data_IF_535424948345
#
_entry.id   IF_535424948345
#
_cell.length_a   1.000
_cell.length_b   1.000
_cell.length_c   1.000
_cell.angle_alpha   90.00
_cell.angle_beta   90.00
_cell.angle_gamma   90.00
#
_symmetry.space_group_name_H-M   'P 1'
#
loop_
_entity.id
_entity.type
_entity.pdbx_description
1 polymer ?
#
# COMPACT_ATOMS: atom_id res chain seq x y z
N UNK A 1 -2.14 18.26 -12.83
CA UNK A 1 -0.81 19.06 -12.38
C UNK A 1 -1.40 18.71 -10.70
N UNK A 2 -1.15 17.36 -9.73
CA UNK A 2 -1.75 17.26 -8.73
C UNK A 2 -1.00 17.83 -7.84
N UNK A 3 -1.57 18.11 -6.68
CA UNK A 3 -1.21 19.21 -5.27
C UNK A 3 0.17 18.58 -5.16
N UNK A 4 1.40 19.48 -4.33
CA UNK A 4 2.47 18.88 -4.01
C UNK A 4 2.72 18.33 -2.61
N UNK A 5 2.06 16.99 -2.40
CA UNK A 5 1.85 15.84 -1.27
C UNK A 5 2.88 15.65 -0.90
N UNK A 6 3.42 15.31 0.08
CA UNK A 6 4.32 15.38 0.58
C UNK A 6 5.19 13.36 0.38
N UNK A 7 6.03 14.01 -0.29
CA UNK A 7 6.91 12.86 -0.96
C UNK A 7 6.93 11.53 -0.31
N UNK A 8 6.70 10.36 -0.86
CA UNK A 8 7.18 9.25 0.07
C UNK A 8 8.47 8.02 -0.61
N UNK A 9 9.57 8.62 -0.06
CA UNK A 9 10.48 7.38 -0.70
C UNK A 9 9.71 5.83 -1.03
N UNK A 10 10.24 4.83 -1.22
CA UNK A 10 10.24 3.19 -0.94
C UNK A 10 10.98 2.91 0.50
N UNK A 11 11.83 3.86 0.94
CA UNK A 11 12.94 3.16 1.84
C UNK A 11 11.84 3.63 3.05
N UNK A 12 11.19 4.86 3.08
CA UNK A 12 10.28 5.90 3.92
C UNK A 12 9.24 4.80 3.87
N UNK A 13 8.55 3.92 2.92
CA UNK A 13 7.62 3.56 3.70
C UNK A 13 7.88 1.80 4.02
N UNK A 14 8.76 1.23 3.31
CA UNK A 14 9.01 0.00 4.57
C UNK A 14 9.45 0.35 5.61
N UNK A 15 10.32 1.45 6.08
CA UNK A 15 10.87 1.48 6.95
C UNK A 15 9.19 1.79 7.92
N UNK A 16 8.41 3.04 7.76
CA UNK A 16 7.07 3.25 8.31
C UNK A 16 6.58 1.86 7.96
N UNK A 17 6.05 0.93 7.37
CA UNK A 17 5.27 -0.43 7.41
C UNK A 17 5.95 -1.75 8.30
N UNK A 18 7.20 -1.77 8.26
CA UNK A 18 8.42 -2.61 9.46
C UNK A 18 7.81 -1.82 10.89
N UNK A 19 7.72 -0.51 11.24
CA UNK A 19 7.56 -0.16 12.34
C UNK A 19 6.23 -0.18 13.16
N UNK A 20 4.94 -0.42 11.81
CA UNK A 20 3.79 -0.60 12.45
C UNK A 20 3.56 -2.12 12.76
N UNK A 21 4.22 -2.65 12.50
CA UNK A 21 3.87 -4.20 12.22
C UNK A 21 5.17 -4.63 13.82
N UNK A 22 5.62 -4.13 14.42
CA UNK A 22 5.92 -4.11 15.25
C UNK A 22 5.35 -3.81 16.80
N UNK A 23 4.57 -2.68 16.06
CA UNK A 23 3.40 -2.45 16.73
C UNK A 23 1.95 -2.68 16.86
N UNK A 24 1.95 -4.00 15.85
CA UNK A 24 0.58 -4.99 16.09
C UNK A 24 -0.32 -4.97 17.19
N UNK A 25 0.49 -5.27 18.11
CA UNK A 25 -0.55 -5.52 19.32
C UNK A 25 -1.30 -4.31 20.05
N UNK A 26 -0.86 -2.77 19.17
CA UNK A 26 -1.13 -1.54 19.38
C UNK A 26 -2.61 -1.27 18.66
N UNK A 27 -2.88 -2.18 17.29
CA UNK A 27 -3.66 -1.89 16.69
C UNK A 27 -5.07 -2.49 17.33
N UNK A 28 -5.91 -1.07 16.90
CA UNK A 28 -7.49 -0.96 17.23
C UNK A 28 -8.35 -2.37 15.85
N UNK A 29 -9.41 -2.22 16.07
CA UNK A 29 -10.14 -2.82 14.54
C UNK A 29 -9.96 -1.98 13.13
N UNK A 30 -9.66 -3.26 12.53
CA UNK A 30 -9.55 -2.80 10.73
C UNK A 30 -8.45 -2.69 10.93
N UNK A 31 -7.09 -2.97 11.77
CA UNK A 31 -5.37 -2.14 11.64
C UNK A 31 -5.24 -1.02 11.47
N UNK A 32 -5.83 -0.35 12.96
CA UNK A 32 -5.68 1.34 12.81
C UNK A 32 -5.00 1.55 13.96
N UNK A 33 -4.31 2.44 13.94
CA UNK A 33 -3.54 3.14 14.96
C UNK A 33 -3.58 3.82 15.55
N UNK A 34 -3.62 4.33 17.08
CA UNK A 34 -3.72 6.10 17.63
C UNK A 34 -2.80 6.72 17.37
N UNK A 35 -2.87 8.09 17.27
CA UNK A 35 -2.52 9.19 17.17
C UNK A 35 -1.10 8.97 17.90
N UNK A 36 -1.09 8.82 18.82
CA UNK A 36 0.65 8.68 19.50
C UNK A 36 1.82 7.27 18.78
N UNK A 37 0.75 6.35 18.34
CA UNK A 37 1.75 5.59 17.61
C UNK A 37 2.18 6.56 16.25
N UNK A 38 1.68 7.04 15.53
CA UNK A 38 2.02 7.71 14.35
C UNK A 38 3.25 8.96 14.76
N UNK A 39 2.92 9.59 16.16
CA UNK A 39 3.99 10.64 16.58
C UNK A 39 5.05 9.61 16.99
N UNK A 40 5.14 8.36 17.13
CA UNK A 40 6.67 7.32 17.71
C UNK A 40 6.97 6.83 15.78
N UNK A 41 6.14 6.58 15.34
CA UNK A 41 6.60 6.24 13.64
C UNK A 41 6.96 7.74 12.65
N UNK A 42 6.68 9.16 13.03
CA UNK A 42 7.39 10.07 12.81
C UNK A 42 8.70 10.53 13.12
N UNK A 43 9.23 10.12 14.58
CA UNK A 43 10.50 10.11 15.01
C UNK A 43 10.84 9.31 14.36
N UNK A 44 10.39 7.82 14.29
CA UNK A 44 11.19 6.51 13.70
C UNK A 44 11.55 6.75 12.49
N UNK A 45 11.01 7.73 11.24
CA UNK A 45 11.36 7.88 9.93
C UNK A 45 11.87 8.80 9.28
N UNK A 46 12.29 9.85 10.54
CA UNK A 46 12.81 11.33 10.24
C UNK A 46 13.86 11.65 9.62
N UNK A 47 15.28 10.44 9.89
CA UNK A 47 16.20 10.12 9.35
C UNK A 47 16.22 9.71 8.17
N UNK A 48 15.44 9.49 7.90
CA UNK A 48 15.07 8.84 5.84
C UNK A 48 14.55 9.76 5.34
N UNK A 49 13.82 11.12 6.59
CA UNK A 49 13.35 12.27 5.18
C UNK A 49 13.77 13.11 4.72
N UNK A 50 15.04 12.87 3.70
CA UNK A 50 16.01 13.68 3.70
C UNK A 50 15.51 15.12 2.12
N UNK A 51 13.91 14.83 1.51
CA UNK A 51 13.68 15.34 1.07
C UNK A 51 12.18 15.80 1.14
N UNK A 52 11.77 17.56 0.89
CA UNK A 52 10.44 17.88 1.09
C UNK A 52 10.22 18.15 2.33
N UNK A 53 8.86 18.30 2.51
CA UNK A 53 8.29 18.77 3.93
C UNK A 53 8.56 17.61 5.19
N UNK A 54 9.00 18.27 6.53
CA UNK A 54 8.33 17.00 7.25
C UNK A 54 7.55 16.28 7.37
N UNK A 55 7.18 15.07 7.62
CA UNK A 55 6.13 14.08 7.63
C UNK A 55 5.67 14.40 8.77
N UNK A 56 4.50 14.58 9.18
CA UNK A 56 3.73 14.29 10.20
C UNK A 56 2.71 13.66 10.54
N UNK A 57 2.36 13.27 12.24
CA UNK A 57 1.61 12.51 12.27
C UNK A 57 0.29 11.92 11.50
N UNK A 58 -0.44 13.24 10.58
CA UNK A 58 -1.43 13.08 9.70
C UNK A 58 -1.20 12.24 8.37
N UNK A 59 -0.04 12.64 7.96
CA UNK A 59 0.75 12.28 6.84
C UNK A 59 0.84 11.02 6.92
N UNK A 60 1.18 10.48 7.92
CA UNK A 60 1.45 8.75 8.29
C UNK A 60 0.50 8.31 8.27
N UNK A 61 -0.95 8.70 9.12
CA UNK A 61 -2.04 8.08 9.39
C UNK A 61 -2.31 7.89 7.43
N UNK A 62 -2.42 8.88 7.24
CA UNK A 62 -2.77 8.86 5.55
C UNK A 62 -2.32 8.26 4.49
N UNK A 63 -1.06 8.22 4.81
CA UNK A 63 -0.40 6.73 4.08
C UNK A 63 -0.53 5.56 4.21
N UNK A 64 -0.51 5.32 5.51
CA UNK A 64 -1.18 4.30 5.87
C UNK A 64 -2.02 3.32 5.73
N UNK A 65 -3.38 4.54 5.84
CA UNK A 65 -5.12 4.00 4.99
C UNK A 65 -4.41 3.64 3.61
N UNK A 66 -4.01 4.24 2.72
CA UNK A 66 -3.81 4.21 1.36
C UNK A 66 -3.12 2.64 0.74
N UNK A 67 -1.97 2.54 1.74
CA UNK A 67 -1.47 1.19 1.73
C UNK A 67 -2.33 0.39 2.21
N UNK A 68 -3.03 0.41 2.98
CA UNK A 68 -4.40 -0.70 3.05
C UNK A 68 -5.52 -0.86 2.19
N UNK A 69 -6.03 0.15 2.23
CA UNK A 69 -6.76 0.57 0.63
C UNK A 69 -5.81 -0.29 -0.43
N UNK A 70 -4.70 0.02 -1.16
CA UNK A 70 -4.11 -0.57 -1.97
C UNK A 70 -4.01 -2.39 -1.51
N UNK A 71 -3.79 -2.69 -0.67
CA UNK A 71 -3.71 -4.17 -0.01
C UNK A 71 -5.12 -5.15 -0.04
N UNK A 72 -6.09 -4.49 0.16
CA UNK A 72 -7.38 -4.72 -0.06
C UNK A 72 -7.56 -5.05 -2.12
N UNK A 73 -7.34 -4.23 -2.84
CA UNK A 73 -7.14 -4.51 -3.78
C UNK A 73 -6.50 -5.70 -4.36
N UNK A 74 -5.01 -5.75 -3.94
CA UNK A 74 -4.38 -6.74 -4.39
C UNK A 74 -5.14 -8.22 -3.86
N UNK A 75 -5.57 -8.15 -2.62
CA UNK A 75 -6.56 -9.44 -1.79
C UNK A 75 -7.67 -9.65 -2.80
N UNK A 76 -8.52 -8.63 -3.39
CA UNK A 76 -9.40 -8.94 -4.30
C UNK A 76 -9.27 -9.30 -5.85
N UNK A 77 -7.69 -8.69 -5.82
CA UNK A 77 -7.41 -9.67 -7.47
C UNK A 77 -6.96 -11.31 -6.88
N UNK A 78 -5.94 -11.15 -6.21
CA UNK A 78 -5.72 -12.84 -5.59
C UNK A 78 -6.91 -13.19 -5.15
N UNK A 79 -8.20 -12.95 -4.44
CA UNK A 79 -9.29 -13.98 -4.36
C UNK A 79 -10.20 -14.24 -6.04
N UNK A 80 -9.98 -13.38 -7.01
CA UNK A 80 -10.63 -13.77 -8.49
C UNK A 80 -10.05 -14.47 -8.87
N UNK A 81 -11.38 -15.47 -9.91
CA UNK A 81 -10.62 -17.06 -10.04
C UNK A 81 -9.60 -16.03 -11.52
N UNK A 82 -9.04 -16.81 -12.23
CA UNK A 82 -8.35 -16.48 -13.29
C UNK A 82 -6.72 -15.80 -13.62
N UNK A 83 -6.30 -15.56 -12.65
CA UNK A 83 -5.14 -14.96 -12.38
C UNK A 83 -3.81 -15.40 -11.47
N UNK A 84 -3.01 -15.51 -12.37
CA UNK A 84 -1.88 -15.80 -10.53
C UNK A 84 -1.38 -14.24 -10.75
N UNK A 85 -1.38 -13.79 -9.25
CA UNK A 85 -0.65 -12.91 -8.48
C UNK A 85 1.01 -12.82 -8.58
N UNK A 86 1.65 -12.23 -8.87
CA UNK A 86 3.17 -11.88 -9.30
C UNK A 86 3.40 -10.58 -8.47
N UNK A 87 4.61 -10.74 -7.54
CA UNK A 87 4.88 -9.44 -6.73
C UNK A 87 5.63 -8.38 -7.70
N UNK A 88 6.13 -8.54 -8.74
CA UNK A 88 6.51 -7.64 -9.83
C UNK A 88 5.81 -7.44 -10.78
N UNK A 89 4.69 -8.44 -11.58
CA UNK A 89 4.11 -8.49 -12.38
C UNK A 89 2.78 -8.05 -11.96
N UNK A 90 2.16 -8.00 -10.84
CA UNK A 90 0.80 -7.81 -10.32
C UNK A 90 0.19 -8.83 -11.06
N UNK A 91 -0.78 -8.93 -11.71
CA UNK A 91 -1.77 -9.63 -12.17
C UNK A 91 -1.85 -10.58 -13.63
N UNK A 92 -0.45 -10.23 -13.65
CA UNK A 92 0.48 -10.72 -15.07
C UNK A 92 -0.70 -11.26 -16.50
N UNK A 93 -1.59 -10.49 -16.65
CA UNK A 93 -2.23 -10.36 -17.73
C UNK A 93 -1.63 -10.28 -18.72
N UNK A 94 -2.10 -11.66 -20.09
CA UNK A 94 -1.34 -11.95 -21.01
C UNK A 94 -2.73 -11.64 -22.08
N UNK A 95 -1.98 -12.03 -23.50
CA UNK A 95 -3.44 -12.29 -24.19
C UNK A 95 -4.80 -12.69 -24.47
N UNK A 96 -4.75 -13.54 -23.88
CA UNK A 96 -5.70 -14.91 -23.17
C UNK A 96 -6.37 -14.16 -22.17
N UNK A 97 -5.76 -13.86 -20.95
CA UNK A 97 -6.62 -13.41 -19.90
C UNK A 97 -7.20 -11.54 -19.95
N UNK A 98 -6.98 -10.92 -21.03
CA UNK A 98 -7.09 -9.60 -21.48
C UNK A 98 -8.84 -8.98 -21.24
N UNK A 99 -9.24 -10.08 -21.94
CA UNK A 99 -10.81 -10.00 -21.92
C UNK A 99 -11.45 -9.66 -20.31
N UNK A 100 -11.18 -11.08 -19.80
CA UNK A 100 -11.30 -11.15 -18.52
C UNK A 100 -11.03 -9.84 -17.38
N UNK A 101 -9.69 -9.39 -17.56
CA UNK A 101 -9.32 -8.64 -16.81
C UNK A 101 -10.00 -7.38 -16.88
N UNK A 102 -10.25 -6.86 -18.34
CA UNK A 102 -10.86 -5.72 -18.46
C UNK A 102 -12.36 -5.69 -18.06
N UNK A 103 -12.93 -6.89 -18.53
CA UNK A 103 -14.28 -6.81 -17.48
C UNK A 103 -14.64 -6.78 -15.93
N UNK A 104 -13.39 -7.28 -15.33
CA UNK A 104 -13.41 -7.21 -13.97
C UNK A 104 -12.49 -5.77 -13.25
N UNK A 105 -12.29 -4.81 -14.32
CA UNK A 105 -11.57 -3.73 -14.27
C UNK A 105 -12.44 -2.56 -14.33
N UNK A 106 -13.72 -3.10 -15.02
CA UNK A 106 -15.27 -2.54 -15.41
C UNK A 106 -15.94 -2.21 -13.86
N UNK A 107 -15.57 -3.35 -13.29
CA UNK A 107 -16.48 -3.49 -11.84
C UNK A 107 -15.55 -3.01 -10.33
N UNK A 108 -14.09 -3.45 -10.55
CA UNK A 108 -13.36 -2.90 -9.80
C UNK A 108 -12.05 -2.11 -10.34
N UNK A 109 -12.21 -1.11 -10.45
CA UNK A 109 -11.71 0.51 -11.04
C UNK A 109 -10.21 0.24 -10.47
N UNK A 110 -10.36 0.23 -9.53
CA UNK A 110 -8.91 0.31 -8.59
C UNK A 110 -7.91 -0.82 -8.60
N UNK A 111 -8.12 -1.65 -9.63
CA UNK A 111 -7.26 -2.75 -10.03
C UNK A 111 -6.72 -2.38 -10.62
N UNK A 112 -7.18 -1.56 -11.84
CA UNK A 112 -6.45 -1.25 -13.03
C UNK A 112 -4.83 -1.07 -13.04
N UNK A 113 -4.22 -0.35 -12.00
CA UNK A 113 -2.43 -0.07 -11.97
C UNK A 113 -2.17 -1.64 -11.95
N UNK A 114 -2.51 -2.52 -11.60
CA UNK A 114 -1.96 -3.54 -11.14
C UNK A 114 -2.22 -4.77 -12.26
N UNK A 115 -2.54 -4.54 -13.67
CA UNK A 115 -2.52 -5.02 -14.60
C UNK A 115 -1.51 -5.88 -14.90
N UNK A 116 -0.17 -5.50 -15.01
CA UNK A 116 1.51 -5.55 -15.44
C UNK A 116 2.13 -5.36 -14.57
N UNK A 117 1.60 -4.95 -13.44
CA UNK A 117 2.54 -3.64 -12.10
C UNK A 117 2.20 -4.49 -10.87
N UNK A 118 3.35 -5.08 -10.33
CA UNK A 118 3.68 -5.96 -9.00
C UNK A 118 3.10 -4.86 -8.05
N UNK A 119 3.41 -5.19 -6.27
CA UNK A 119 3.20 -4.07 -5.95
C UNK A 119 3.77 -4.85 -4.00
N UNK A 120 5.26 -3.98 -4.20
CA UNK A 120 6.74 -4.77 -3.00
C UNK A 120 5.93 -4.69 -1.97
N UNK A 121 4.36 -3.96 -1.65
CA UNK A 121 4.60 -3.57 0.29
C UNK A 121 3.55 -5.12 0.08
N UNK A 122 3.24 -6.07 -0.63
CA UNK A 122 2.42 -6.98 -0.39
C UNK A 122 2.63 -7.68 0.43
N UNK A 123 4.25 -8.43 0.72
CA UNK A 123 4.46 -9.15 1.75
C UNK A 123 4.86 -8.93 3.09
N UNK A 124 5.07 -7.44 3.19
CA UNK A 124 4.75 -6.64 4.73
C UNK A 124 3.78 -6.61 4.75
N UNK A 125 2.61 -6.22 4.31
CA UNK A 125 1.12 -6.29 4.56
C UNK A 125 0.57 -7.48 4.74
N UNK A 126 0.65 -8.53 4.13
CA UNK A 126 0.51 -10.18 4.32
C UNK A 126 0.93 -10.31 6.00
N UNK A 127 0.00 -9.85 7.12
CA UNK A 127 -0.27 -10.15 8.57
C UNK A 127 -0.76 -11.15 8.53
#
# INVERSE_FOLDING_TARGET
LMPSGVSWSLNEEKSFVQFLLGHKSEAGYGGTFKGSTYQKGVKHISHLCERGPPKDSKSLQNKWNALKKTYRVVLAIQAASGWVWDNEKGADINIYSALSWDDYVKKHPAAKPFRNRGWVHLENMAL
#
